data_IF_992533814293
#
_entry.id   IF_992533814293
#
_cell.length_a   1.000
_cell.length_b   1.000
_cell.length_c   1.000
_cell.angle_alpha   90.00
_cell.angle_beta   90.00
_cell.angle_gamma   90.00
#
_symmetry.space_group_name_H-M   'P 1'
#
loop_
_entity.id
_entity.type
_entity.pdbx_description
1 polymer ?
#
# COMPACT_ATOMS: atom_id res chain seq x y z
N UNK A 1 -0.95 -8.36 8.26
CA UNK A 1 -0.95 -9.93 7.94
C UNK A 1 0.58 -10.67 7.62
N UNK A 2 1.73 -10.20 7.06
CA UNK A 2 2.69 -10.58 6.47
C UNK A 2 3.47 -11.18 7.22
N UNK A 3 4.29 -10.23 8.66
CA UNK A 3 4.78 -10.92 9.47
C UNK A 3 4.11 -12.04 10.66
N UNK A 4 2.82 -12.22 10.62
CA UNK A 4 2.06 -12.86 11.26
C UNK A 4 1.67 -14.72 10.23
N UNK A 5 1.78 -14.37 8.97
CA UNK A 5 1.78 -15.50 8.25
C UNK A 5 3.30 -16.06 8.33
N UNK A 6 4.53 -15.49 7.66
CA UNK A 6 5.77 -15.85 8.22
C UNK A 6 5.95 -16.49 9.29
N UNK A 7 5.64 -16.03 10.39
CA UNK A 7 5.36 -16.34 12.03
C UNK A 7 4.91 -17.79 12.06
N UNK A 8 3.39 -17.96 11.41
CA UNK A 8 3.31 -19.00 11.32
C UNK A 8 4.11 -20.03 10.97
N UNK A 9 4.80 -20.20 9.49
CA UNK A 9 5.68 -20.70 8.95
C UNK A 9 7.12 -21.16 9.72
N UNK A 10 7.27 -20.05 10.65
CA UNK A 10 8.05 -19.99 11.48
C UNK A 10 8.48 -21.11 12.35
N UNK A 11 6.88 -20.91 13.42
CA UNK A 11 6.76 -21.77 14.11
C UNK A 11 6.37 -23.23 13.62
N UNK A 12 6.36 -23.47 12.79
CA UNK A 12 5.94 -24.84 12.14
C UNK A 12 7.39 -25.41 11.62
N UNK A 13 9.01 -24.67 11.71
CA UNK A 13 10.08 -25.14 11.97
C UNK A 13 10.64 -24.95 12.35
N UNK A 14 9.66 -24.46 14.04
CA UNK A 14 11.58 -24.21 14.96
C UNK A 14 11.72 -23.10 15.14
N UNK A 15 11.21 -22.37 14.50
CA UNK A 15 12.63 -21.22 14.19
C UNK A 15 12.00 -19.53 14.94
N UNK A 16 12.62 -18.68 15.33
CA UNK A 16 12.17 -18.07 16.42
C UNK A 16 11.49 -17.05 15.81
N UNK A 17 10.25 -16.72 16.49
CA UNK A 17 9.01 -15.64 15.96
C UNK A 17 9.96 -14.21 15.77
N UNK A 18 9.50 -13.42 14.60
CA UNK A 18 9.81 -12.17 14.53
C UNK A 18 8.38 -10.61 15.28
N UNK A 19 8.94 -10.00 15.61
CA UNK A 19 8.72 -9.04 16.19
C UNK A 19 7.89 -7.86 14.93
N UNK A 20 6.76 -7.10 15.38
CA UNK A 20 5.91 -6.72 14.36
C UNK A 20 6.22 -4.96 14.51
N UNK A 21 6.04 -4.40 13.73
CA UNK A 21 6.66 -2.90 13.61
C UNK A 21 5.62 -2.08 12.29
N UNK A 22 4.94 -1.10 13.14
CA UNK A 22 4.30 -0.18 12.46
C UNK A 22 4.98 0.87 11.60
N UNK A 23 4.77 0.99 10.02
CA UNK A 23 5.37 2.05 9.33
C UNK A 23 4.46 2.43 8.56
N UNK A 24 4.03 4.00 8.63
CA UNK A 24 3.16 4.48 8.37
C UNK A 24 3.69 5.17 7.00
N UNK A 25 2.98 5.06 6.03
CA UNK A 25 3.45 5.52 4.53
C UNK A 25 2.72 6.49 4.01
N UNK A 26 1.67 7.20 5.26
CA UNK A 26 0.65 8.36 4.91
C UNK A 26 -0.61 7.95 4.61
N UNK A 27 -1.53 8.33 4.16
CA UNK A 27 -2.84 8.12 3.70
C UNK A 27 -3.65 8.69 2.73
N UNK A 28 -4.17 8.35 1.83
CA UNK A 28 -4.87 9.20 0.65
C UNK A 28 -6.60 9.05 0.74
N UNK A 29 -7.06 9.98 0.88
CA UNK A 29 -8.59 10.07 0.75
C UNK A 29 -8.78 10.72 -1.04
N UNK A 30 -10.27 9.86 -1.07
CA UNK A 30 -11.05 10.52 -2.46
C UNK A 30 -11.60 11.67 -1.91
N UNK A 31 -12.30 12.83 -2.64
CA UNK A 31 -13.26 13.82 -2.64
C UNK A 31 -13.95 13.48 -3.90
N UNK A 32 -14.87 13.36 -4.20
CA UNK A 32 -15.57 12.93 -5.37
C UNK A 32 -14.39 12.74 -6.40
N UNK A 33 -14.39 13.14 -7.44
CA UNK A 33 -13.39 12.85 -8.73
C UNK A 33 -12.15 13.37 -8.37
N UNK A 34 -11.94 13.84 -7.00
CA UNK A 34 -10.37 14.78 -6.83
C UNK A 34 -9.85 13.77 -5.92
N UNK A 35 -8.62 13.98 -5.16
CA UNK A 35 -8.45 13.14 -3.76
C UNK A 35 -7.55 14.01 -3.12
N UNK A 36 -6.90 13.91 -1.93
CA UNK A 36 -5.92 14.01 -0.79
C UNK A 36 -5.32 13.77 -0.13
N UNK A 37 -4.04 13.52 -0.75
CA UNK A 37 -2.66 12.97 0.11
C UNK A 37 -2.14 13.40 1.59
N UNK A 38 -1.85 12.75 2.67
CA UNK A 38 -1.34 13.76 3.50
C UNK A 38 -0.50 12.48 4.27
N UNK A 39 0.88 13.01 5.09
CA UNK A 39 2.22 12.58 5.40
C UNK A 39 2.15 11.77 4.22
N UNK A 40 2.77 11.66 2.83
CA UNK A 40 3.09 10.72 2.43
C UNK A 40 4.94 10.49 2.41
N UNK A 41 5.31 9.64 2.79
CA UNK A 41 6.19 9.02 3.55
C UNK A 41 7.27 9.77 1.63
N UNK A 42 8.79 9.87 2.58
CA UNK A 42 9.45 10.10 1.05
C UNK A 42 9.13 11.75 0.36
N UNK A 43 8.10 12.26 0.62
CA UNK A 43 7.40 13.83 -0.35
C UNK A 43 7.77 15.08 0.92
N UNK A 44 8.03 15.60 0.71
CA UNK A 44 8.93 17.01 1.42
C UNK A 44 7.53 17.95 1.27
N UNK A 45 6.54 17.71 0.48
CA UNK A 45 5.11 18.88 0.48
C UNK A 45 4.13 17.48 1.77
N UNK A 46 3.74 18.40 2.97
CA UNK A 46 2.95 17.72 3.74
C UNK A 46 1.16 16.90 3.37
N UNK A 47 0.27 17.67 2.98
CA UNK A 47 -0.59 17.39 2.04
C UNK A 47 -0.82 18.07 0.76
N UNK A 48 -1.38 17.22 -0.26
CA UNK A 48 -1.30 17.79 -1.83
C UNK A 48 -2.93 17.18 -2.52
N UNK A 49 -3.49 17.49 -2.96
CA UNK A 49 -4.55 17.46 -3.90
C UNK A 49 -4.25 17.38 -5.61
N UNK A 50 -5.45 16.83 -6.63
CA UNK A 50 -5.19 17.14 -7.95
C UNK A 50 -4.87 16.30 -8.31
N UNK A 51 -4.49 15.80 -10.02
CA UNK A 51 -4.00 14.98 -10.86
C UNK A 51 -2.77 14.22 -9.82
N UNK A 52 -2.14 14.88 -9.19
CA UNK A 52 -1.13 14.02 -8.36
C UNK A 52 -1.65 13.12 -7.47
N UNK A 53 -2.31 13.48 -6.47
CA UNK A 53 -3.03 12.59 -5.38
C UNK A 53 -4.35 11.56 -5.62
N UNK A 54 -4.62 11.76 -7.32
CA UNK A 54 -5.32 10.62 -7.82
C UNK A 54 -4.93 9.95 -8.72
N UNK A 55 -3.26 10.19 -9.22
CA UNK A 55 -2.21 9.29 -9.30
C UNK A 55 -1.66 8.49 -8.40
N UNK A 56 -1.54 9.05 -7.45
CA UNK A 56 -0.73 8.11 -6.14
C UNK A 56 -2.05 7.10 -5.21
N UNK A 57 -3.26 7.62 -5.45
CA UNK A 57 -4.30 6.76 -5.10
C UNK A 57 -4.34 5.16 -5.89
N UNK A 58 -4.15 5.77 -7.27
CA UNK A 58 -4.35 4.86 -8.02
C UNK A 58 -3.18 3.36 -8.22
N UNK A 59 -2.00 4.18 -7.34
CA UNK A 59 -0.82 3.17 -7.61
C UNK A 59 -0.95 2.84 -6.46
N UNK A 60 -1.26 3.12 -5.41
CA UNK A 60 -1.46 2.62 -3.92
C UNK A 60 -2.34 1.43 -4.05
N UNK A 61 -3.70 1.29 -4.70
CA UNK A 61 -4.27 0.25 -5.16
C UNK A 61 -4.34 -0.69 -5.92
N UNK A 62 -3.25 -0.35 -6.97
CA UNK A 62 -2.71 -1.18 -7.88
C UNK A 62 -1.51 -2.18 -7.12
N UNK A 63 -0.66 -1.27 -6.50
CA UNK A 63 0.21 -2.31 -5.85
C UNK A 63 -0.14 -2.76 -4.45
N UNK A 64 -1.26 -3.11 -4.31
CA UNK A 64 -2.56 -3.65 -3.26
C UNK A 64 -3.06 -4.84 -3.94
N UNK A 65 -3.52 -4.58 -5.34
CA UNK A 65 -3.85 -5.80 -5.94
C UNK A 65 -2.80 -6.48 -6.48
N UNK A 66 -1.44 -6.20 -6.84
CA UNK A 66 -0.21 -6.81 -7.27
C UNK A 66 0.15 -7.62 -5.77
N UNK A 67 -0.10 -7.09 -4.90
CA UNK A 67 0.71 -7.60 -3.40
C UNK A 67 -0.31 -8.65 -3.25
N UNK A 68 -1.32 -8.68 -3.06
CA UNK A 68 -2.38 -10.06 -3.16
C UNK A 68 -2.97 -11.03 -3.94
N UNK A 69 -2.27 -10.60 -4.94
CA UNK A 69 -2.95 -11.28 -6.29
C UNK A 69 -1.71 -12.04 -7.24
N UNK A 70 -1.17 -10.92 -7.95
CA UNK A 70 -0.08 -10.90 -9.21
C UNK A 70 0.25 -9.80 -9.65
N UNK A 71 1.58 -9.54 -10.32
CA UNK A 71 1.86 -8.46 -11.09
C UNK A 71 0.86 -8.26 -11.74
N UNK A 72 0.31 -8.95 -12.66
CA UNK A 72 -0.20 -9.22 -14.05
C UNK A 72 -1.83 -8.46 -14.05
N UNK A 73 -1.97 -9.08 -13.08
CA UNK A 73 -3.57 -8.14 -12.34
C UNK A 73 -3.57 -6.66 -11.53
N UNK A 74 -2.20 -6.30 -10.86
CA UNK A 74 -1.99 -5.20 -10.47
C UNK A 74 -1.61 -4.35 -11.92
N UNK A 75 -0.95 -4.67 -13.15
CA UNK A 75 -0.89 -3.72 -14.12
C UNK A 75 -2.35 -3.14 -14.91
N UNK A 76 -2.90 -4.39 -15.13
CA UNK A 76 -4.70 -4.80 -15.58
C UNK A 76 -5.20 -3.11 -14.66
N UNK A 77 -5.56 -3.57 -13.46
CA UNK A 77 -6.53 -2.89 -12.48
C UNK A 77 -5.74 -1.40 -12.65
N UNK A 78 -4.88 -0.95 -12.94
CA UNK A 78 -4.52 0.31 -12.55
C UNK A 78 -4.96 1.16 -14.18
N UNK A 79 -5.13 0.52 -15.40
CA UNK A 79 -5.83 0.42 -17.10
C UNK A 79 -6.86 0.94 -16.34
N UNK A 80 -8.02 -0.25 -15.25
CA UNK A 80 -9.35 -0.26 -15.76
C UNK A 80 -9.69 1.03 -14.63
N UNK A 81 -8.68 1.85 -13.54
CA UNK A 81 -9.13 2.66 -12.46
C UNK A 81 -9.30 4.35 -13.54
#
# INVERSE_FOLDING_TARGET
>A
AEVAGENLARAARGAPLKSWTHEDKGTVISVGEEAVAHDVMGMPIKTFGGTPAKLLKKAIATRWIAKVSSTGRGVSAFGDM
#
